data_IF_980064058216
#
_entry.id   IF_980064058216
#
_cell.length_a   1.000
_cell.length_b   1.000
_cell.length_c   1.000
_cell.angle_alpha   90.00
_cell.angle_beta   90.00
_cell.angle_gamma   90.00
#
_symmetry.space_group_name_H-M   'P 1'
#
loop_
_entity.id
_entity.type
_entity.pdbx_description
1 polymer ?
#
# COMPACT_ATOMS: atom_id res chain seq x y z
N UNK A 1 8.41 -9.57 -42.46
CA UNK A 1 8.82 -9.00 -41.03
C UNK A 1 8.33 -8.19 -40.67
N UNK A 2 7.07 -7.57 -40.01
CA UNK A 2 6.25 -6.62 -39.73
C UNK A 2 7.15 -5.67 -38.75
N UNK A 3 7.03 -3.75 -39.27
CA UNK A 3 7.95 -3.41 -38.59
C UNK A 3 7.04 -3.14 -37.60
N UNK A 4 7.05 -3.12 -36.26
CA UNK A 4 6.23 -3.07 -35.13
C UNK A 4 6.95 -1.12 -34.86
N UNK A 5 6.00 -0.33 -35.21
CA UNK A 5 5.83 0.88 -34.64
C UNK A 5 5.81 0.98 -33.30
N UNK A 6 6.71 0.93 -32.51
CA UNK A 6 6.45 1.17 -30.64
C UNK A 6 6.02 2.54 -31.16
N UNK A 7 4.80 2.60 -30.72
CA UNK A 7 4.06 4.09 -30.55
C UNK A 7 5.16 4.29 -29.45
N UNK A 8 5.76 5.27 -29.19
CA UNK A 8 6.43 5.38 -27.66
C UNK A 8 5.54 6.29 -26.88
N UNK A 9 5.38 5.45 -25.39
CA UNK A 9 5.01 6.13 -24.29
C UNK A 9 5.29 7.39 -24.03
N UNK A 10 4.64 8.43 -24.18
CA UNK A 10 4.76 9.78 -23.83
C UNK A 10 5.71 10.19 -22.40
N UNK A 11 6.39 10.89 -22.38
CA UNK A 11 7.62 10.81 -21.06
C UNK A 11 6.50 11.46 -19.81
N UNK A 12 5.67 11.79 -20.19
CA UNK A 12 4.64 12.89 -19.32
C UNK A 12 3.88 11.62 -18.44
N UNK A 13 3.81 10.76 -19.39
CA UNK A 13 2.80 9.72 -18.39
C UNK A 13 3.65 8.76 -17.80
N UNK A 14 4.87 8.12 -18.51
CA UNK A 14 6.10 7.89 -17.56
C UNK A 14 6.54 8.74 -16.30
N UNK A 15 6.86 10.03 -16.16
CA UNK A 15 7.28 10.31 -15.02
C UNK A 15 5.81 10.66 -13.80
N UNK A 16 4.59 10.57 -14.65
CA UNK A 16 3.37 10.19 -13.42
C UNK A 16 3.51 9.10 -13.28
N UNK A 17 3.88 7.84 -13.82
CA UNK A 17 3.73 6.27 -13.14
C UNK A 17 5.22 6.87 -12.73
N UNK A 18 6.20 7.31 -12.27
CA UNK A 18 7.47 7.01 -11.56
C UNK A 18 6.84 8.03 -10.73
N UNK A 19 6.36 8.98 -10.23
CA UNK A 19 6.03 9.99 -9.02
C UNK A 19 5.36 9.34 -8.38
N UNK A 20 4.36 8.35 -8.82
CA UNK A 20 3.88 7.62 -7.70
C UNK A 20 4.99 6.40 -6.55
N UNK A 21 5.94 6.32 -7.67
CA UNK A 21 7.17 4.94 -7.35
C UNK A 21 7.49 5.69 -5.87
N UNK A 22 8.35 7.12 -6.06
CA UNK A 22 9.16 8.50 -5.05
C UNK A 22 8.12 8.61 -4.00
N UNK A 23 6.60 8.57 -4.07
CA UNK A 23 6.00 8.72 -2.72
C UNK A 23 5.93 7.86 -2.15
N UNK A 24 5.47 6.27 -3.02
CA UNK A 24 5.44 4.90 -2.11
C UNK A 24 6.65 4.39 -1.49
N UNK A 25 7.71 4.81 -2.50
CA UNK A 25 9.07 3.96 -1.62
C UNK A 25 9.63 4.74 -0.35
N UNK A 26 9.27 5.95 0.54
CA UNK A 26 9.22 6.34 1.47
C UNK A 26 8.17 5.20 2.87
N UNK A 27 7.05 5.05 1.89
CA UNK A 27 6.27 4.08 2.60
C UNK A 27 7.30 2.47 3.06
N UNK A 28 7.43 2.15 1.94
CA UNK A 28 7.71 0.84 1.76
C UNK A 28 9.01 0.06 2.23
N UNK A 29 10.37 1.19 2.60
CA UNK A 29 11.29 1.33 2.74
C UNK A 29 11.85 1.06 4.21
N UNK A 30 11.61 1.84 5.21
CA UNK A 30 12.00 1.28 6.47
C UNK A 30 10.38 0.90 7.44
N UNK A 31 9.84 1.41 7.20
CA UNK A 31 8.00 1.20 7.98
C UNK A 31 8.31 -0.41 8.23
N UNK A 32 8.04 -1.36 7.75
CA UNK A 32 8.06 -2.55 8.20
C UNK A 32 9.24 -2.91 9.68
N UNK A 33 9.95 -2.61 9.46
CA UNK A 33 11.37 -2.69 10.57
C UNK A 33 11.21 -1.93 11.74
N UNK A 34 10.97 -0.57 11.33
CA UNK A 34 11.08 0.77 12.48
C UNK A 34 9.64 0.25 12.90
N UNK A 35 8.51 -0.02 12.85
CA UNK A 35 7.31 -0.03 13.74
C UNK A 35 7.25 -1.34 14.40
N UNK A 36 8.06 -2.34 13.85
CA UNK A 36 8.08 -3.83 14.50
C UNK A 36 8.29 -3.60 16.33
N UNK A 37 9.70 -3.02 15.58
CA UNK A 37 10.71 -2.39 17.22
C UNK A 37 10.71 -0.93 17.38
N UNK A 38 9.57 -0.51 17.10
CA UNK A 38 9.03 0.89 17.81
C UNK A 38 7.64 0.37 18.90
N UNK A 39 6.91 -0.38 18.82
CA UNK A 39 5.79 -1.28 19.32
C UNK A 39 6.53 -2.16 19.90
N UNK A 40 7.20 -2.76 20.12
CA UNK A 40 8.11 -3.58 21.02
C UNK A 40 8.88 -3.43 22.02
N UNK A 41 8.79 -2.13 21.85
CA UNK A 41 9.86 -1.34 23.14
C UNK A 41 9.13 -0.06 24.04
N UNK A 42 8.15 0.64 23.01
CA UNK A 42 7.40 1.99 23.40
C UNK A 42 5.66 1.21 23.67
N UNK A 43 5.62 0.43 23.48
CA UNK A 43 3.82 0.38 23.86
C UNK A 43 3.97 -1.03 24.49
N UNK A 44 2.47 -1.40 25.07
CA UNK A 44 2.12 -2.55 25.81
C UNK A 44 2.08 -4.32 24.99
N UNK A 45 2.24 -3.90 23.86
CA UNK A 45 2.14 -4.66 22.50
C UNK A 45 3.59 -5.84 22.77
N UNK A 46 3.12 -6.98 23.65
CA UNK A 46 3.69 -8.11 23.65
C UNK A 46 4.90 -8.59 22.48
N UNK A 47 5.60 -8.15 22.12
CA UNK A 47 6.81 -9.24 21.30
C UNK A 47 6.20 -10.62 20.59
N UNK A 48 5.63 -11.46 20.98
CA UNK A 48 5.09 -12.35 20.59
C UNK A 48 3.54 -12.40 19.94
N UNK A 49 2.64 -11.46 20.45
CA UNK A 49 1.74 -11.25 19.84
C UNK A 49 2.09 -10.64 18.36
N UNK A 50 3.08 -9.33 18.59
CA UNK A 50 3.51 -8.71 17.10
C UNK A 50 3.87 -9.76 16.15
N UNK A 51 4.42 -10.48 16.86
CA UNK A 51 4.68 -11.70 15.66
C UNK A 51 3.62 -12.66 14.85
N UNK A 52 2.55 -13.26 15.95
CA UNK A 52 1.20 -13.51 15.37
C UNK A 52 0.89 -12.38 14.97
N UNK A 53 0.58 -11.43 14.91
CA UNK A 53 -0.53 -10.52 14.16
C UNK A 53 0.69 -10.11 12.70
N UNK A 54 1.75 -9.64 12.47
CA UNK A 54 2.18 -9.87 11.39
C UNK A 54 1.62 -11.05 10.26
N UNK A 55 2.24 -12.46 10.81
CA UNK A 55 1.32 -13.36 10.54
C UNK A 55 0.18 -13.43 9.97
N UNK A 56 -0.77 -12.81 10.25
CA UNK A 56 -2.14 -12.56 10.36
C UNK A 56 -2.42 -11.96 9.68
N UNK A 57 -1.62 -10.49 9.22
CA UNK A 57 -2.05 -9.19 8.02
C UNK A 57 -1.14 -10.07 6.94
N UNK A 58 -0.42 -11.02 7.04
CA UNK A 58 0.31 -11.64 5.53
C UNK A 58 -1.02 -12.52 5.04
N UNK A 59 -1.70 -12.91 5.81
CA UNK A 59 -2.90 -14.03 5.06
C UNK A 59 -3.59 -12.49 4.77
N UNK A 60 -4.12 -11.74 5.54
CA UNK A 60 -4.95 -10.70 5.23
C UNK A 60 -4.43 -10.23 3.63
N UNK A 61 -3.18 -9.73 3.55
CA UNK A 61 -2.93 -9.43 2.25
C UNK A 61 -3.21 -10.47 0.92
N UNK A 62 -3.04 -11.56 1.29
CA UNK A 62 -3.11 -12.77 0.39
C UNK A 62 -4.92 -12.70 -0.19
N UNK A 63 -5.71 -12.33 0.86
CA UNK A 63 -7.00 -12.11 0.20
C UNK A 63 -7.00 -10.90 -0.58
N UNK A 64 -6.23 -9.64 0.83
CA UNK A 64 -6.33 -8.28 -0.05
C UNK A 64 -5.68 -8.00 -1.49
N UNK A 65 -4.91 -8.23 -2.15
CA UNK A 65 -4.41 -7.97 -2.74
C UNK A 65 -4.88 -8.59 -4.52
N UNK A 66 -5.86 -9.80 -4.58
CA UNK A 66 -6.90 -10.10 -5.70
C UNK A 66 -7.71 -9.20 -5.43
N UNK A 67 -8.15 -8.91 -4.24
CA UNK A 67 -9.65 -8.34 -4.33
C UNK A 67 -9.75 -6.80 -4.60
N UNK A 68 -8.80 -6.34 -4.27
CA UNK A 68 -8.48 -4.54 -4.30
C UNK A 68 -8.25 -4.89 -6.60
N UNK A 69 -7.15 -5.47 -6.63
CA UNK A 69 -7.06 -5.97 -8.06
C UNK A 69 -8.33 -6.11 -8.62
N UNK A 70 -9.44 -7.05 -8.51
CA UNK A 70 -10.84 -7.34 -9.31
C UNK A 70 -11.55 -6.00 -8.92
N UNK A 71 -11.52 -5.69 -8.23
CA UNK A 71 -12.09 -4.31 -7.78
C UNK A 71 -11.82 -2.67 -8.23
N UNK A 72 -10.94 -3.03 -8.36
CA UNK A 72 -9.80 -1.86 -9.57
C UNK A 72 -10.32 -2.24 -11.51
N UNK A 73 -10.27 -3.74 -11.64
CA UNK A 73 -10.55 -4.13 -12.74
C UNK A 73 -11.89 -3.37 -13.14
N UNK A 74 -12.86 -3.46 -12.60
CA UNK A 74 -14.40 -3.00 -12.31
C UNK A 74 -14.48 -1.52 -12.39
N UNK A 75 -13.78 -0.84 -11.78
CA UNK A 75 -13.73 0.31 -11.87
C UNK A 75 -13.83 1.41 -12.84
N UNK A 76 -14.70 2.35 -13.21
CA UNK A 76 -14.96 2.85 -14.19
C UNK A 76 -15.02 4.46 -13.65
N UNK A 77 -14.02 5.04 -14.37
CA UNK A 77 -13.98 6.21 -13.95
C UNK A 77 -13.66 7.58 -14.68
N UNK A 78 -14.09 8.69 -14.89
CA UNK A 78 -13.69 9.73 -15.66
C UNK A 78 -12.01 9.75 -15.81
N UNK A 79 -11.32 9.80 -15.02
CA UNK A 79 -10.14 9.79 -14.45
C UNK A 79 -9.53 8.24 -14.92
N UNK A 80 -10.16 7.12 -15.55
CA UNK A 80 -9.50 5.73 -15.58
C UNK A 80 -9.65 5.27 -14.77
N UNK A 81 -9.49 3.44 -14.84
CA UNK A 81 -9.71 2.35 -13.91
C UNK A 81 -9.02 2.51 -12.37
N UNK A 82 -7.44 2.75 -12.56
CA UNK A 82 -7.02 2.57 -11.39
C UNK A 82 -6.52 4.08 -10.87
N UNK A 83 -6.35 4.90 -11.43
CA UNK A 83 -6.15 6.03 -10.82
C UNK A 83 -7.23 6.49 -9.22
N UNK A 84 -7.91 6.07 -9.36
CA UNK A 84 -9.33 6.63 -8.58
C UNK A 84 -8.63 5.85 -7.06
N UNK A 85 -8.15 4.40 -7.41
CA UNK A 85 -7.66 3.67 -6.04
C UNK A 85 -6.53 3.95 -5.55
N UNK A 86 -5.28 4.36 -6.39
CA UNK A 86 -4.11 4.83 -5.66
C UNK A 86 -4.61 6.36 -5.46
N UNK A 87 -5.44 7.45 -5.50
CA UNK A 87 -5.56 8.84 -4.88
C UNK A 87 -6.39 8.30 -3.52
N UNK A 88 -7.01 7.32 -3.84
CA UNK A 88 -8.03 7.40 -2.41
C UNK A 88 -7.12 6.17 -1.19
N UNK A 89 -6.54 5.65 -1.82
CA UNK A 89 -5.14 4.88 -1.02
C UNK A 89 -4.06 6.30 -0.45
N UNK A 90 -4.10 7.37 -1.30
CA UNK A 90 -2.96 8.38 -1.26
C UNK A 90 -3.44 9.00 0.53
N UNK A 91 -5.18 9.60 -0.05
CA UNK A 91 -5.89 10.42 1.17
C UNK A 91 -6.20 9.27 2.43
N UNK A 92 -6.69 7.84 2.51
CA UNK A 92 -6.95 7.17 3.26
C UNK A 92 -5.31 6.38 4.38
N UNK A 93 -4.10 7.11 3.42
CA UNK A 93 -2.92 6.57 4.18
C UNK A 93 -2.60 8.11 5.04
N UNK A 94 -2.72 9.36 5.46
CA UNK A 94 -3.03 10.51 5.71
C UNK A 94 -3.09 10.00 6.85
N UNK A 95 -3.93 9.78 7.88
CA UNK A 95 -4.50 9.15 8.74
C UNK A 95 -4.13 8.09 9.70
N UNK A 96 -4.10 7.05 8.34
CA UNK A 96 -3.78 5.42 8.99
C UNK A 96 -1.99 5.53 9.13
N UNK A 97 -0.99 6.39 8.73
CA UNK A 97 0.38 6.85 9.18
C UNK A 97 0.34 7.51 10.35
N UNK A 98 -0.69 8.43 10.87
CA UNK A 98 -0.79 9.36 12.15
C UNK A 98 -0.90 8.26 12.78
N UNK A 99 -2.23 7.43 12.87
CA UNK A 99 -2.20 6.21 13.70
C UNK A 99 -1.28 5.22 14.26
N UNK A 100 -0.65 4.80 12.96
CA UNK A 100 0.66 3.75 13.27
C UNK A 100 1.94 4.71 13.60
N UNK A 101 1.66 5.99 13.80
CA UNK A 101 3.17 6.44 14.10
C UNK A 101 3.03 7.01 15.91
N UNK A 102 1.83 7.54 16.33
CA UNK A 102 1.23 7.74 16.94
C UNK A 102 0.54 7.41 17.90
N UNK A 103 0.81 5.95 18.87
CA UNK A 103 0.42 4.72 19.63
C UNK A 103 0.00 5.55 20.96
N UNK A 104 -0.66 5.39 21.87
CA UNK A 104 -0.32 5.47 23.43
C UNK A 104 0.68 4.83 23.91
N UNK A 105 1.31 4.88 24.88
CA UNK A 105 1.88 3.39 26.03
C UNK A 105 1.55 2.81 26.11
N UNK A 106 -0.07 2.99 26.56
CA UNK A 106 -0.92 1.82 26.86
C UNK A 106 -1.16 1.05 25.63
N UNK A 107 -0.87 1.14 24.15
CA UNK A 107 -1.17 0.47 23.46
C UNK A 107 -0.75 -0.78 23.08
N UNK A 108 -1.65 -1.81 23.06
CA UNK A 108 -1.48 -3.39 23.19
C UNK A 108 -1.66 -3.80 22.01
N UNK A 109 -1.41 -5.41 21.95
CA UNK A 109 -1.85 -5.71 20.53
C UNK A 109 -2.72 -5.44 19.60
N UNK A 110 -3.98 -5.51 20.11
CA UNK A 110 -4.97 -5.07 19.02
C UNK A 110 -5.10 -3.79 18.74
N UNK A 111 -4.53 -2.57 19.74
CA UNK A 111 -4.19 -1.07 18.39
C UNK A 111 -3.26 -1.54 17.39
N UNK A 112 -2.45 -2.42 17.63
CA UNK A 112 -1.57 -2.70 16.84
C UNK A 112 -1.54 -3.41 15.77
N UNK A 113 -2.83 -4.40 15.86
CA UNK A 113 -3.20 -5.59 14.57
C UNK A 113 -4.09 -4.38 13.49
N UNK A 114 -4.97 -3.67 14.24
CA UNK A 114 -6.09 -2.72 13.64
C UNK A 114 -4.80 -1.71 12.65
N UNK A 115 -3.83 -1.16 13.55
CA UNK A 115 -3.15 -0.19 12.86
C UNK A 115 -2.34 -0.61 11.82
N UNK A 116 -1.82 -1.77 11.89
CA UNK A 116 -0.72 -2.36 10.81
C UNK A 116 -1.66 -2.59 9.40
N UNK A 117 -2.46 -3.82 9.46
CA UNK A 117 -3.86 -4.02 8.83
C UNK A 117 -4.35 -3.03 7.84
N UNK A 118 -4.57 -2.07 8.79
CA UNK A 118 -5.61 -0.37 8.17
C UNK A 118 -3.76 -0.31 7.13
N UNK A 119 -3.02 -0.14 7.52
CA UNK A 119 -1.48 0.63 6.74
C UNK A 119 -1.42 -0.64 5.52
N UNK A 120 -1.47 -2.17 5.63
CA UNK A 120 -1.44 -2.67 4.53
C UNK A 120 -2.26 -2.68 3.88
N UNK A 121 -3.41 -2.29 4.34
CA UNK A 121 -4.77 -2.34 2.84
C UNK A 121 -4.45 -0.79 2.15
N UNK A 122 -3.71 0.20 2.83
CA UNK A 122 -3.39 1.85 2.54
C UNK A 122 -2.64 1.21 1.25
N UNK A 123 -1.57 0.14 1.49
CA UNK A 123 -0.18 0.19 0.67
C UNK A 123 -0.91 -0.82 -0.55
N UNK A 124 -2.16 -1.69 -0.44
CA UNK A 124 -2.32 -2.77 -1.36
C UNK A 124 -3.14 -2.17 -2.45
N UNK A 125 -3.96 -1.14 -1.65
CA UNK A 125 -4.94 -0.01 -2.58
C UNK A 125 -4.30 0.80 -3.83
N UNK A 126 -2.99 1.39 -3.42
CA UNK A 126 -1.92 1.94 -4.22
C UNK A 126 -0.98 0.93 -5.46
N UNK A 127 -0.78 -0.30 -4.42
CA UNK A 127 0.62 -1.05 -5.30
C UNK A 127 0.07 -2.05 -6.41
N UNK A 128 -1.34 -2.80 -6.14
CA UNK A 128 -1.89 -3.39 -7.02
C UNK A 128 -2.11 -2.91 -8.07
N UNK A 129 -2.90 -1.49 -8.43
CA UNK A 129 -3.39 -0.96 -9.17
C UNK A 129 -2.26 -0.01 -9.74
N UNK A 130 -0.95 0.12 -9.55
CA UNK A 130 0.33 0.72 -9.97
C UNK A 130 0.60 -0.39 -10.96
N UNK A 131 1.06 -1.61 -10.34
CA UNK A 131 1.72 -2.78 -11.14
C UNK A 131 0.80 -2.93 -12.51
N UNK A 132 -0.58 -2.99 -11.96
CA UNK A 132 -1.42 -3.42 -13.22
C UNK A 132 -1.53 -2.36 -14.35
N UNK A 133 -1.52 -1.00 -13.63
CA UNK A 133 -0.88 -0.02 -14.84
C UNK A 133 -0.07 0.45 -15.44
N UNK A 134 1.45 -0.50 -14.62
CA UNK A 134 2.66 -0.42 -15.06
C UNK A 134 2.31 -1.32 -16.87
N UNK A 135 1.37 -2.52 -16.24
CA UNK A 135 1.58 -3.34 -17.33
C UNK A 135 0.77 -2.88 -19.07
N UNK A 136 -0.37 -2.11 -18.61
CA UNK A 136 -0.96 -1.24 -19.54
C UNK A 136 -0.32 0.03 -20.25
N UNK A 137 1.09 0.54 -20.05
CA UNK A 137 2.44 1.58 -20.51
C UNK A 137 3.11 0.29 -21.36
N UNK A 138 2.75 -0.61 -21.67
CA UNK A 138 3.86 -1.39 -22.24
C UNK A 138 3.34 -1.81 -23.78
#
# INVERSE_FOLDING_TARGET
MATLNKDRVPTGKLLAYSSINVGSSIFESPMPMIIIAFYAQYTEAALASIGTILLFSKIFDVISDPLTGYLSDLTKTRIGKRKPWIIAGGILGIPILYLLFSPSEDAGGMYFFLAINAYYLVRTLIFVPQIAWGTELS
#
